data_IF_001196958326
#
_entry.id   IF_001196958326
#
_cell.length_a   1.000
_cell.length_b   1.000
_cell.length_c   1.000
_cell.angle_alpha   90.00
_cell.angle_beta   90.00
_cell.angle_gamma   90.00
#
_symmetry.space_group_name_H-M   'P 1'
#
loop_
_entity.id
_entity.type
_entity.pdbx_description
1 polymer ?
#
# COMPACT_ATOMS: atom_id res chain seq x y z
N UNK A 1 -8.39 24.63 -49.17
CA UNK A 1 -7.38 25.17 -48.42
C UNK A 1 -6.75 23.62 -47.97
N UNK A 2 -5.67 23.55 -48.06
CA UNK A 2 -5.27 22.68 -47.47
C UNK A 2 -5.05 22.09 -46.08
N UNK A 3 -5.38 21.23 -45.76
CA UNK A 3 -5.66 20.93 -43.89
C UNK A 3 -4.38 22.14 -43.29
N UNK A 4 -3.05 21.73 -44.06
CA UNK A 4 -1.84 22.27 -43.42
C UNK A 4 -2.12 24.12 -43.36
N UNK A 5 -2.63 24.09 -43.85
CA UNK A 5 -2.66 25.91 -44.24
C UNK A 5 -4.08 26.22 -43.25
N UNK A 6 -4.70 25.62 -43.07
CA UNK A 6 -5.92 25.56 -41.64
C UNK A 6 -4.79 25.87 -40.58
N UNK A 7 -4.17 24.65 -39.70
CA UNK A 7 -3.21 24.25 -39.11
C UNK A 7 -2.55 25.88 -38.62
N UNK A 8 -1.43 25.80 -39.70
CA UNK A 8 -1.02 27.05 -39.79
C UNK A 8 -1.63 28.74 -39.08
N UNK A 9 -2.74 28.60 -39.82
CA UNK A 9 -3.40 29.92 -39.83
C UNK A 9 -3.57 29.55 -37.91
N UNK A 10 -4.49 28.71 -37.71
CA UNK A 10 -4.65 28.84 -36.15
C UNK A 10 -3.81 29.07 -35.14
N UNK A 11 -2.54 28.13 -35.53
CA UNK A 11 -1.26 28.34 -34.70
C UNK A 11 -0.85 30.15 -34.60
N UNK A 12 -0.97 30.37 -36.09
CA UNK A 12 -0.48 32.06 -36.03
C UNK A 12 -1.56 32.79 -35.12
N UNK A 13 -2.48 32.69 -35.20
CA UNK A 13 -3.79 33.08 -33.89
C UNK A 13 -3.70 33.14 -32.96
N UNK A 14 -3.26 31.61 -32.11
CA UNK A 14 -2.79 31.02 -30.87
C UNK A 14 -1.37 32.19 -30.47
N UNK A 15 -0.78 32.46 -31.34
CA UNK A 15 0.53 33.14 -31.03
C UNK A 15 0.69 34.72 -31.08
N UNK A 16 -0.87 35.60 -31.26
CA UNK A 16 -0.84 36.42 -31.57
C UNK A 16 -1.23 37.51 -30.10
N UNK A 17 -2.11 36.30 -29.18
CA UNK A 17 -2.58 36.57 -28.31
C UNK A 17 -2.22 35.66 -26.90
N UNK A 18 -1.53 35.71 -26.95
CA UNK A 18 -0.28 35.47 -25.95
C UNK A 18 -0.72 34.98 -24.52
N UNK A 19 -1.14 35.80 -23.59
CA UNK A 19 -1.35 36.15 -22.29
C UNK A 19 -2.81 35.19 -22.22
N UNK A 20 -3.82 35.81 -23.25
CA UNK A 20 -5.04 34.91 -23.44
C UNK A 20 -5.17 33.35 -23.58
N UNK A 21 -4.65 32.81 -24.65
CA UNK A 21 -4.08 31.73 -24.86
C UNK A 21 -3.82 30.80 -24.06
N UNK A 22 -2.29 31.24 -23.25
CA UNK A 22 -2.25 31.41 -22.22
C UNK A 22 -2.94 30.53 -20.94
N UNK A 23 -3.66 31.81 -20.30
CA UNK A 23 -4.48 31.54 -19.28
C UNK A 23 -5.35 30.69 -19.02
N UNK A 24 -5.97 30.73 -20.84
CA UNK A 24 -7.19 29.86 -21.15
C UNK A 24 -6.57 27.84 -20.88
N UNK A 25 -5.64 28.38 -21.44
CA UNK A 25 -4.55 26.85 -21.77
C UNK A 25 -4.26 26.00 -20.19
N UNK A 26 -3.66 26.75 -19.70
CA UNK A 26 -3.61 26.72 -17.89
C UNK A 26 -4.45 26.31 -17.29
N UNK A 27 -5.40 26.52 -17.04
CA UNK A 27 -7.05 25.83 -16.33
C UNK A 27 -6.89 23.90 -17.16
N UNK A 28 -7.33 24.60 -18.28
CA UNK A 28 -7.16 22.49 -19.04
C UNK A 28 -5.98 22.07 -18.68
N UNK A 29 -4.70 22.60 -18.51
CA UNK A 29 -3.08 21.62 -18.47
C UNK A 29 -3.19 21.39 -16.82
N UNK A 30 -3.88 22.42 -16.13
CA UNK A 30 -3.70 22.07 -14.91
C UNK A 30 -4.50 20.58 -14.40
N UNK A 31 -6.01 21.00 -14.75
CA UNK A 31 -7.27 19.89 -14.88
C UNK A 31 -6.74 18.44 -15.38
N UNK A 32 -6.13 18.59 -16.46
CA UNK A 32 -5.53 17.48 -17.09
C UNK A 32 -4.41 16.73 -16.04
N UNK A 33 -3.21 17.67 -15.91
CA UNK A 33 -2.23 17.31 -14.72
C UNK A 33 -2.24 16.70 -13.62
N UNK A 34 -3.39 17.86 -12.61
CA UNK A 34 -4.05 17.00 -11.42
C UNK A 34 -4.62 15.32 -11.64
N UNK A 35 -5.18 15.09 -12.71
CA UNK A 35 -6.14 13.86 -12.92
C UNK A 35 -4.79 12.78 -13.31
N UNK A 36 -3.76 13.22 -14.23
CA UNK A 36 -2.92 12.08 -14.46
C UNK A 36 -1.56 11.90 -13.70
N UNK A 37 -1.73 12.70 -12.48
CA UNK A 37 -0.44 12.92 -11.69
C UNK A 37 -1.38 12.09 -10.46
N UNK A 38 -2.56 12.41 -10.45
CA UNK A 38 -3.37 11.28 -8.97
C UNK A 38 -3.20 9.69 -9.33
N UNK A 39 -4.10 9.89 -10.21
CA UNK A 39 -4.14 7.99 -11.16
C UNK A 39 -2.85 6.99 -10.81
N UNK A 40 -1.64 7.77 -11.55
CA UNK A 40 -0.52 7.62 -11.54
C UNK A 40 0.21 7.70 -9.85
N UNK A 41 0.01 8.23 -9.04
CA UNK A 41 0.51 7.76 -7.67
C UNK A 41 -0.80 6.58 -7.13
N UNK A 42 -1.80 6.69 -7.57
CA UNK A 42 -2.80 5.37 -6.94
C UNK A 42 -2.48 4.33 -8.01
N UNK A 43 -1.78 3.83 -8.89
CA UNK A 43 -1.34 2.79 -9.19
C UNK A 43 0.19 2.53 -8.69
N UNK A 44 0.72 3.75 -8.38
CA UNK A 44 2.06 3.39 -7.75
C UNK A 44 1.58 2.31 -6.64
N UNK A 45 0.51 3.44 -5.70
CA UNK A 45 0.48 2.82 -4.08
C UNK A 45 -0.05 1.70 -4.31
N UNK A 46 -1.22 1.42 -5.08
CA UNK A 46 -1.86 -0.04 -5.25
C UNK A 46 -0.57 -1.28 -5.77
N UNK A 47 0.31 -0.54 -6.60
CA UNK A 47 1.65 -1.86 -6.90
C UNK A 47 2.28 -2.17 -6.09
N UNK A 48 2.97 -1.23 -5.09
CA UNK A 48 3.99 -0.49 -4.08
C UNK A 48 3.04 -1.39 -3.32
N UNK A 49 1.86 -1.44 -2.56
CA UNK A 49 0.90 -2.46 -1.37
C UNK A 49 1.34 -4.02 -2.23
N UNK A 50 0.82 -4.27 -3.04
CA UNK A 50 1.02 -5.83 -3.62
C UNK A 50 1.97 -6.42 -3.50
N UNK A 51 3.14 -5.34 -4.44
CA UNK A 51 5.15 -6.31 -4.29
C UNK A 51 5.33 -6.21 -2.84
N UNK A 52 4.79 -5.53 -1.91
CA UNK A 52 4.95 -6.31 -0.21
C UNK A 52 4.34 -7.19 0.42
N UNK A 53 3.34 -7.25 -0.23
CA UNK A 53 2.32 -7.91 0.43
C UNK A 53 2.81 -9.92 -0.25
N UNK A 54 3.18 -9.50 -1.47
CA UNK A 54 3.55 -10.74 -2.22
C UNK A 54 4.60 -11.08 -1.82
N UNK A 55 5.92 -10.24 -1.28
CA UNK A 55 6.95 -10.70 -0.37
C UNK A 55 6.85 -11.31 1.04
N UNK A 56 5.70 -11.37 1.51
CA UNK A 56 5.74 -12.13 2.71
C UNK A 56 4.13 -13.64 2.70
N UNK A 57 4.00 -13.78 1.64
CA UNK A 57 2.72 -14.45 0.78
C UNK A 57 1.18 -14.26 0.78
N UNK A 58 0.53 -14.36 -0.38
CA UNK A 58 -0.63 -14.18 -0.37
C UNK A 58 -1.51 -14.49 -0.14
N UNK A 59 -1.44 -15.56 0.70
CA UNK A 59 -2.43 -16.47 1.21
C UNK A 59 -2.36 -16.64 2.85
N UNK A 60 -2.41 -15.05 3.65
CA UNK A 60 -2.53 -15.00 5.01
C UNK A 60 -3.80 -14.59 5.41
N UNK A 61 -4.21 -15.01 6.54
CA UNK A 61 -5.18 -14.79 7.38
C UNK A 61 -4.64 -14.53 8.52
N UNK A 62 -5.28 -12.92 9.54
CA UNK A 62 -4.53 -12.84 11.01
C UNK A 62 -5.88 -13.04 11.27
N UNK A 63 -5.88 -13.37 12.75
CA UNK A 63 -6.99 -13.75 13.33
C UNK A 63 -6.32 -12.62 14.64
N UNK A 64 -7.15 -11.69 15.14
CA UNK A 64 -6.99 -10.75 16.58
C UNK A 64 -7.79 -10.70 17.48
N UNK A 65 -7.36 -10.69 18.92
CA UNK A 65 -8.50 -10.66 19.76
C UNK A 65 -9.32 -9.81 19.77
N UNK A 66 -10.62 -9.82 20.24
CA UNK A 66 -11.57 -8.24 20.30
C UNK A 66 -11.90 -8.56 18.39
N UNK A 67 -13.02 -7.79 18.95
CA UNK A 67 -14.19 -7.35 17.82
C UNK A 67 -14.11 -5.80 17.65
N UNK A 68 -12.96 -5.68 16.06
CA UNK A 68 -13.21 -3.98 15.89
C UNK A 68 -13.71 -3.72 14.57
N UNK A 69 -14.23 -2.85 14.23
CA UNK A 69 -15.26 -2.23 13.37
C UNK A 69 -14.09 -1.06 12.72
N UNK A 70 -13.41 -1.22 13.17
CA UNK A 70 -12.52 0.39 12.86
C UNK A 70 -11.09 -0.27 12.22
N UNK A 71 -10.89 0.20 11.47
CA UNK A 71 -9.88 0.62 10.71
C UNK A 71 -8.06 0.38 11.10
N UNK A 72 -7.45 -0.05 11.79
CA UNK A 72 -5.92 0.29 11.63
C UNK A 72 -5.92 0.00 13.09
N UNK A 73 -6.49 0.03 14.53
CA UNK A 73 -5.98 -0.11 15.65
C UNK A 73 -6.04 -1.44 16.48
N UNK A 74 -4.79 -2.21 16.22
CA UNK A 74 -5.03 -3.46 17.33
C UNK A 74 -5.64 -3.57 18.26
N UNK A 75 -7.06 -4.37 18.44
CA UNK A 75 -7.72 -4.30 19.71
C UNK A 75 -7.32 -5.47 21.05
N UNK A 76 -5.68 -5.31 20.69
CA UNK A 76 -4.73 -5.95 21.67
C UNK A 76 -4.86 -4.93 22.73
N UNK A 77 -5.15 -3.97 23.21
CA UNK A 77 -5.25 -2.50 23.97
C UNK A 77 -7.15 -2.55 24.55
N UNK A 78 -8.05 -3.36 24.06
CA UNK A 78 -9.34 -3.34 24.61
C UNK A 78 -9.42 -4.84 25.23
N UNK A 79 -9.74 -4.66 26.33
CA UNK A 79 -10.44 -5.70 27.85
C UNK A 79 -11.04 -6.58 26.75
N UNK A 80 -10.88 -7.89 26.31
CA UNK A 80 -11.25 -9.01 25.31
C UNK A 80 -11.38 -9.95 26.98
N UNK A 81 -13.02 -10.09 26.26
CA UNK A 81 -14.09 -11.14 27.39
C UNK A 81 -12.67 -12.53 27.40
N UNK A 82 -12.46 -12.97 26.31
CA UNK A 82 -11.97 -14.15 26.31
C UNK A 82 -10.67 -14.15 25.18
N UNK A 83 -9.24 -13.72 25.87
CA UNK A 83 -8.24 -13.97 24.94
C UNK A 83 -7.96 -14.69 24.17
N UNK A 84 -7.85 -14.84 23.30
CA UNK A 84 -6.60 -16.29 21.86
C UNK A 84 -5.40 -17.17 22.59
N UNK A 85 -6.04 -18.07 22.45
CA UNK A 85 -5.12 -19.11 23.32
C UNK A 85 -4.43 -20.06 22.50
N UNK A 86 -2.72 -20.81 23.16
CA UNK A 86 -2.36 -21.51 21.81
C UNK A 86 -3.22 -22.96 21.61
N UNK A 87 -4.00 -23.08 22.08
CA UNK A 87 -4.92 -24.05 22.23
C UNK A 87 -6.24 -24.09 20.74
N UNK A 88 -6.17 -22.73 20.27
CA UNK A 88 -6.87 -22.12 19.13
C UNK A 88 -6.43 -22.10 18.03
N UNK A 89 -4.87 -21.88 18.05
CA UNK A 89 -4.09 -21.93 17.25
C UNK A 89 -3.80 -23.83 16.78
N UNK A 90 -3.50 -24.16 17.54
CA UNK A 90 -3.59 -25.45 17.76
C UNK A 90 -4.80 -26.39 16.87
N UNK A 91 -5.95 -25.90 17.20
CA UNK A 91 -7.22 -26.10 16.80
C UNK A 91 -7.44 -25.46 15.21
N UNK A 92 -7.21 -24.73 14.69
CA UNK A 92 -7.13 -24.06 13.88
C UNK A 92 -6.14 -24.73 12.33
N UNK A 93 -5.15 -25.37 13.21
CA UNK A 93 -4.12 -26.16 12.08
C UNK A 93 -4.87 -27.38 11.79
N UNK A 94 -5.97 -27.51 12.55
CA UNK A 94 -6.30 -29.14 12.07
C UNK A 94 -7.67 -28.75 11.05
N UNK A 95 -7.63 -28.06 10.64
CA UNK A 95 -8.72 -27.27 9.51
C UNK A 95 -8.47 -27.94 7.84
N UNK A 96 -8.73 -28.52 7.08
CA UNK A 96 -8.18 -28.72 5.80
C UNK A 96 -7.85 -27.40 4.77
N UNK A 97 -7.03 -27.80 3.82
CA UNK A 97 -6.51 -26.46 3.56
C UNK A 97 -5.51 -25.46 4.01
N UNK A 98 -5.54 -25.58 5.50
CA UNK A 98 -4.56 -24.96 5.74
C UNK A 98 -3.18 -25.76 6.27
N UNK A 99 -2.26 -24.60 5.90
CA UNK A 99 -0.60 -25.29 5.68
C UNK A 99 0.03 -24.76 6.81
N UNK A 100 0.24 -24.24 7.70
CA UNK A 100 1.44 -23.28 8.22
C UNK A 100 -0.35 -22.59 9.64
N UNK A 101 0.22 -22.79 11.01
CA UNK A 101 -0.36 -21.66 11.88
C UNK A 101 0.87 -21.31 13.15
N UNK A 102 0.53 -19.80 12.85
CA UNK A 102 1.85 -19.47 13.86
C UNK A 102 0.67 -18.50 14.95
N UNK A 103 0.60 -18.75 15.95
CA UNK A 103 0.60 -18.12 17.36
C UNK A 103 1.78 -16.86 17.49
N UNK A 104 1.22 -15.40 17.64
CA UNK A 104 1.95 -14.86 17.75
C UNK A 104 2.43 -14.02 19.02
N UNK A 105 3.15 -13.55 19.53
CA UNK A 105 3.14 -12.18 21.08
C UNK A 105 4.47 -11.43 20.33
N UNK A 106 3.94 -9.97 21.15
CA UNK A 106 4.83 -9.11 20.40
C UNK A 106 5.10 -8.35 21.28
N UNK A 107 6.43 -7.85 21.71
CA UNK A 107 6.63 -7.30 23.43
C UNK A 107 8.19 -6.61 22.52
N UNK A 108 8.51 -5.55 23.47
CA UNK A 108 10.08 -5.13 23.57
C UNK A 108 11.00 -5.02 24.60
N UNK A 109 12.09 -5.54 24.14
CA UNK A 109 12.77 -5.32 25.42
C UNK A 109 14.44 -4.90 25.26
N UNK A 110 15.46 -5.27 26.37
CA UNK A 110 16.64 -5.15 25.49
C UNK A 110 17.26 -6.50 25.04
N UNK A 111 17.82 -6.57 24.02
CA UNK A 111 18.44 -7.80 23.93
C UNK A 111 20.07 -7.72 24.13
N UNK A 112 21.22 -8.25 24.83
CA UNK A 112 21.97 -8.05 24.88
C UNK A 112 23.08 -9.22 25.21
N UNK A 113 24.63 -8.36 24.53
CA UNK A 113 25.50 -9.53 24.37
C UNK A 113 26.52 -9.25 24.82
N UNK A 114 27.70 -9.64 25.71
CA UNK A 114 28.71 -8.88 26.30
C UNK A 114 28.51 -7.23 26.78
N UNK A 115 28.97 -6.39 25.97
CA UNK A 115 29.27 -5.31 26.28
C UNK A 115 28.16 -4.50 25.28
N UNK A 116 27.60 -5.39 24.41
CA UNK A 116 26.51 -4.51 23.29
C UNK A 116 25.23 -4.36 23.44
N UNK A 117 24.64 -3.87 23.22
CA UNK A 117 22.85 -3.73 23.86
C UNK A 117 22.12 -3.48 22.75
N UNK A 118 20.89 -3.86 22.55
CA UNK A 118 19.98 -3.44 21.46
C UNK A 118 18.76 -2.94 21.95
N UNK A 119 17.61 -2.10 21.82
CA UNK A 119 16.18 -2.45 22.28
C UNK A 119 15.70 -2.59 20.89
N UNK A 120 15.01 -3.72 21.27
CA UNK A 120 14.19 -4.24 20.11
C UNK A 120 13.00 -4.56 19.69
N UNK A 121 12.47 -5.38 18.91
CA UNK A 121 11.08 -6.20 18.89
C UNK A 121 11.02 -7.84 19.23
N UNK A 122 10.84 -8.35 20.11
CA UNK A 122 10.85 -9.19 20.59
C UNK A 122 9.29 -10.44 20.32
N UNK A 123 9.55 -10.96 18.63
CA UNK A 123 8.14 -11.63 18.62
C UNK A 123 8.42 -13.21 19.01
N UNK A 124 7.51 -13.17 20.02
CA UNK A 124 6.85 -15.05 20.44
C UNK A 124 6.27 -15.70 19.53
N UNK A 125 6.82 -16.29 18.59
CA UNK A 125 6.27 -17.16 17.98
C UNK A 125 6.34 -18.32 17.68
N UNK A 126 5.21 -19.79 16.75
CA UNK A 126 5.44 -20.72 16.51
C UNK A 126 6.70 -21.45 15.43
N UNK A 127 6.73 -22.47 15.71
CA UNK A 127 8.09 -23.46 14.94
C UNK A 127 7.82 -22.90 13.53
N UNK A 128 6.46 -22.58 12.94
CA UNK A 128 6.21 -23.00 11.79
C UNK A 128 6.24 -21.28 11.03
N UNK A 129 6.49 -20.45 11.80
CA UNK A 129 6.54 -19.08 11.23
C UNK A 129 7.54 -18.51 10.07
N UNK A 130 8.41 -18.81 9.67
CA UNK A 130 8.92 -19.48 8.27
C UNK A 130 8.35 -19.65 7.20
N UNK A 131 7.51 -20.81 7.41
CA UNK A 131 6.01 -20.90 6.12
C UNK A 131 5.51 -20.00 6.32
N UNK A 132 4.90 -19.34 7.10
CA UNK A 132 3.89 -18.70 7.17
C UNK A 132 4.19 -17.05 6.62
N UNK A 133 5.12 -16.66 7.28
CA UNK A 133 6.03 -15.51 6.67
C UNK A 133 6.90 -15.52 5.55
N UNK A 134 6.91 -16.59 5.11
CA UNK A 134 7.92 -16.97 4.03
C UNK A 134 9.43 -16.12 4.56
N UNK A 135 9.89 -16.39 5.69
CA UNK A 135 11.13 -16.23 6.02
C UNK A 135 12.03 -16.86 6.56
N UNK A 136 13.03 -17.22 5.88
CA UNK A 136 13.28 -18.71 6.66
C UNK A 136 14.82 -18.00 7.28
N UNK A 137 15.67 -19.20 7.80
CA UNK A 137 17.26 -18.29 8.65
C UNK A 137 18.01 -18.56 7.74
N UNK A 138 19.38 -17.43 7.32
CA UNK A 138 20.28 -17.39 6.58
C UNK A 138 21.57 -18.13 6.98
N UNK A 139 21.62 -18.50 8.36
CA UNK A 139 22.37 -18.92 8.87
C UNK A 139 21.78 -20.00 10.38
N UNK A 140 22.22 -21.28 10.39
CA UNK A 140 21.96 -21.87 11.39
C UNK A 140 20.55 -22.72 10.94
N UNK A 141 19.22 -22.76 11.96
CA UNK A 141 18.03 -23.16 12.44
C UNK A 141 16.82 -22.07 12.78
N UNK A 142 15.62 -22.53 12.39
CA UNK A 142 14.91 -21.33 12.96
C UNK A 142 14.47 -22.37 14.66
N UNK A 143 13.55 -21.94 15.02
CA UNK A 143 12.77 -22.45 16.49
C UNK A 143 12.46 -23.92 16.11
N UNK A 144 12.97 -25.19 17.26
CA UNK A 144 13.15 -26.29 16.54
C UNK A 144 11.04 -26.20 17.15
N UNK A 145 10.25 -27.13 16.67
CA UNK A 145 8.67 -27.70 17.13
C UNK A 145 8.79 -28.59 18.97
N UNK A 146 9.30 -27.95 19.82
CA UNK A 146 9.33 -28.11 21.07
C UNK A 146 7.73 -28.15 20.97
N UNK A 147 7.32 -28.74 22.55
CA UNK A 147 6.16 -28.79 23.79
C UNK A 147 6.49 -27.15 23.71
N UNK A 148 5.06 -26.50 23.34
CA UNK A 148 4.91 -25.07 23.56
C UNK A 148 5.30 -24.63 24.80
N UNK A 149 4.54 -25.28 26.04
CA UNK A 149 4.69 -25.37 27.55
C UNK A 149 5.78 -25.50 28.19
N UNK A 150 6.88 -26.26 27.57
CA UNK A 150 8.28 -27.09 27.72
C UNK A 150 9.21 -26.13 26.98
N UNK A 151 9.33 -25.21 25.82
CA UNK A 151 10.10 -25.06 24.68
C UNK A 151 11.49 -24.52 25.33
N UNK A 152 12.51 -24.62 24.86
CA UNK A 152 13.87 -24.73 25.19
C UNK A 152 13.84 -23.09 25.55
N UNK A 153 15.03 -22.14 26.05
CA UNK A 153 15.03 -21.04 25.67
C UNK A 153 16.21 -20.79 24.26
N UNK A 154 15.86 -20.63 23.09
CA UNK A 154 16.27 -20.37 22.06
C UNK A 154 15.87 -19.26 21.05
N UNK A 155 16.70 -18.93 20.35
CA UNK A 155 16.49 -17.33 19.66
C UNK A 155 17.23 -17.53 18.35
N UNK A 156 16.40 -17.27 17.34
CA UNK A 156 16.57 -16.39 15.85
C UNK A 156 16.92 -15.10 15.60
N UNK A 157 17.75 -14.65 15.62
CA UNK A 157 18.11 -13.07 15.81
C UNK A 157 17.86 -12.44 14.21
N UNK A 158 17.36 -11.39 13.71
CA UNK A 158 17.21 -10.59 12.52
C UNK A 158 18.57 -10.06 12.09
N UNK A 159 18.53 -10.00 11.03
CA UNK A 159 20.31 -9.48 10.53
C UNK A 159 20.62 -8.44 11.46
N UNK A 160 19.47 -7.19 11.02
CA UNK A 160 20.49 -5.96 11.62
C UNK A 160 20.55 -6.56 13.63
N UNK A 161 20.26 -7.34 14.53
CA UNK A 161 20.36 -7.05 15.94
C UNK A 161 21.31 -8.50 15.80
N UNK A 162 21.56 -9.39 14.68
CA UNK A 162 22.73 -9.91 14.30
C UNK A 162 24.18 -8.76 14.24
N UNK A 163 23.75 -8.13 13.08
CA UNK A 163 25.34 -6.91 12.92
C UNK A 163 25.65 -6.38 14.00
N UNK A 164 24.82 -5.75 14.95
CA UNK A 164 24.81 -5.06 15.89
C UNK A 164 25.62 -5.44 16.97
N UNK A 165 25.02 -6.73 17.58
CA UNK A 165 25.43 -7.36 18.67
C UNK A 165 26.56 -8.35 18.24
N UNK A 166 26.84 -8.79 17.51
CA UNK A 166 27.99 -10.12 17.04
C UNK A 166 29.10 -9.38 16.40
N UNK A 167 28.70 -8.09 15.14
CA UNK A 167 29.79 -7.74 14.26
C UNK A 167 29.97 -8.77 12.86
N UNK A 168 31.04 -9.27 12.81
CA UNK A 168 31.57 -10.63 12.09
C UNK A 168 31.53 -11.45 12.91
N UNK A 169 31.15 -11.81 13.84
CA UNK A 169 31.56 -13.16 14.53
C UNK A 169 30.48 -13.86 14.82
N UNK A 170 30.67 -15.13 14.26
CA UNK A 170 29.47 -16.22 14.16
C UNK A 170 28.74 -16.28 15.79
N UNK A 171 27.68 -15.78 15.38
CA UNK A 171 26.73 -15.70 17.09
C UNK A 171 25.96 -17.44 17.42
N UNK A 172 26.38 -18.27 16.45
CA UNK A 172 25.52 -19.35 16.82
C UNK A 172 26.22 -20.57 17.73
N UNK A 173 25.43 -20.43 18.84
CA UNK A 173 25.36 -21.20 20.01
C UNK A 173 25.92 -20.37 21.37
N UNK A 174 26.12 -19.07 20.90
CA UNK A 174 26.19 -17.79 21.84
C UNK A 174 25.29 -17.60 22.70
N UNK A 175 25.23 -16.77 24.40
CA UNK A 175 23.94 -16.67 24.61
C UNK A 175 24.18 -14.82 24.20
N UNK A 176 22.45 -14.81 24.77
CA UNK A 176 22.06 -13.30 24.73
C UNK A 176 21.34 -13.18 26.17
N UNK A 177 21.17 -12.34 26.49
CA UNK A 177 19.92 -11.91 27.37
C UNK A 177 19.03 -10.76 26.95
N UNK A 178 18.15 -11.33 26.62
CA UNK A 178 16.32 -10.92 26.72
C UNK A 178 15.92 -10.43 27.81
N UNK A 179 15.84 -8.97 28.08
CA UNK A 179 14.62 -8.77 29.48
C UNK A 179 16.26 -9.18 30.91
N UNK A 180 15.08 -10.30 31.51
CA UNK A 180 16.51 -10.91 32.63
C UNK A 180 16.22 -12.43 32.39
N UNK A 181 15.86 -12.33 30.76
CA UNK A 181 16.11 -14.26 30.32
C UNK A 181 17.20 -14.60 29.68
N UNK A 182 17.73 -15.86 29.88
CA UNK A 182 19.26 -15.87 29.14
C UNK A 182 18.48 -16.86 28.11
N UNK A 183 19.03 -16.54 26.04
CA UNK A 183 18.74 -17.54 25.77
C UNK A 183 20.10 -17.73 24.70
N UNK A 184 20.01 -18.93 23.83
CA UNK A 184 21.21 -19.42 23.14
C UNK A 184 20.57 -19.24 21.95
N UNK A 185 21.34 -18.50 20.71
CA UNK A 185 21.00 -18.21 19.39
C UNK A 185 21.70 -19.69 18.67
N UNK A 186 20.28 -19.99 17.95
CA UNK A 186 20.34 -21.33 16.62
C UNK A 186 20.10 -20.85 15.66
N UNK A 187 19.66 -19.42 15.15
CA UNK A 187 19.69 -18.89 13.73
C UNK A 187 20.03 -17.80 13.81
N UNK A 188 19.92 -17.10 12.23
CA UNK A 188 20.06 -15.57 12.13
C UNK A 188 18.87 -16.01 10.78
N UNK A 189 18.14 -14.75 10.56
CA UNK A 189 16.98 -15.01 9.51
C UNK A 189 17.39 -13.95 8.37
N UNK A 190 17.35 -14.16 7.74
CA UNK A 190 17.18 -13.57 5.98
C UNK A 190 16.89 -12.45 6.46
N UNK A 191 17.79 -11.35 6.01
CA UNK A 191 17.53 -9.70 5.59
C UNK A 191 15.94 -9.61 4.72
N UNK A 192 14.95 -9.10 5.12
CA UNK A 192 13.35 -8.96 4.38
C UNK A 192 13.28 -7.39 4.31
N UNK A 193 13.92 -6.41 5.22
CA UNK A 193 13.57 -5.30 5.64
C UNK A 193 12.73 -5.10 6.26
N UNK A 194 11.71 -3.84 6.23
CA UNK A 194 10.51 -2.90 6.53
C UNK A 194 9.72 -3.56 6.09
N UNK A 195 8.71 -4.46 6.32
CA UNK A 195 7.51 -4.17 5.82
C UNK A 195 6.21 -3.35 6.86
N UNK A 196 5.31 -2.94 5.95
CA UNK A 196 3.95 -2.03 6.57
C UNK A 196 5.10 -0.56 8.04
N UNK A 197 6.08 -0.62 8.02
CA UNK A 197 6.80 0.06 8.83
C UNK A 197 7.25 -0.67 9.92
N UNK A 198 7.02 -2.01 9.86
CA UNK A 198 7.86 -3.19 10.84
C UNK A 198 9.19 -3.72 10.10
N UNK A 199 10.08 -3.30 10.91
CA UNK A 199 11.39 -4.24 10.96
C UNK A 199 11.67 -5.51 11.26
N UNK A 200 11.46 -6.46 10.06
CA UNK A 200 12.02 -7.59 10.58
C UNK A 200 13.23 -7.96 10.76
N UNK A 201 14.21 -7.39 10.09
CA UNK A 201 15.70 -7.24 10.31
C UNK A 201 16.05 -6.92 11.77
N UNK A 202 14.79 -5.91 12.67
CA UNK A 202 15.54 -5.10 13.71
C UNK A 202 14.55 -6.11 14.57
N UNK A 203 14.42 -7.68 14.82
CA UNK A 203 13.97 -8.18 15.30
C UNK A 203 14.23 -9.62 16.30
N UNK A 204 13.78 -9.91 16.98
CA UNK A 204 14.14 -11.46 17.55
C UNK A 204 12.93 -12.48 18.06
N UNK A 205 13.05 -13.37 17.86
CA UNK A 205 12.35 -14.95 17.47
C UNK A 205 12.75 -15.37 18.65
N UNK A 206 11.35 -16.14 19.48
CA UNK A 206 11.59 -17.12 20.52
C UNK A 206 10.72 -17.40 20.84
N UNK A 207 10.38 -18.64 21.43
CA UNK A 207 9.30 -19.65 21.47
C UNK A 207 8.43 -18.74 22.08
N UNK A 208 6.81 -18.84 21.64
CA UNK A 208 5.25 -17.87 21.83
C UNK A 208 5.38 -17.93 23.89
N UNK A 209 5.58 -19.55 23.94
CA UNK A 209 5.24 -19.42 25.41
C UNK A 209 5.96 -18.66 26.33
N UNK A 210 7.78 -18.63 26.20
CA UNK A 210 8.42 -17.87 26.39
C UNK A 210 8.13 -16.72 26.27
N UNK A 211 7.97 -16.01 25.15
CA UNK A 211 7.42 -14.43 25.04
C UNK A 211 6.17 -13.98 26.12
N UNK A 212 5.31 -14.93 26.45
CA UNK A 212 4.40 -14.89 27.17
C UNK A 212 4.76 -14.53 28.54
N UNK A 213 5.08 -15.75 29.09
CA UNK A 213 5.76 -15.49 30.44
C UNK A 213 6.97 -14.26 30.68
N UNK A 214 7.58 -13.94 29.74
CA UNK A 214 8.41 -12.74 29.66
C UNK A 214 7.62 -11.72 29.63
N UNK A 215 6.59 -11.51 29.20
CA UNK A 215 5.61 -9.99 28.80
C UNK A 215 4.38 -10.10 29.76
N UNK A 216 4.25 -11.00 30.70
CA UNK A 216 2.84 -11.56 31.56
C UNK A 216 1.65 -11.85 30.53
N UNK A 217 1.66 -11.98 29.63
CA UNK A 217 0.37 -12.38 28.73
C UNK A 217 -0.26 -13.32 29.15
N UNK A 218 -1.33 -13.68 29.09
CA UNK A 218 -2.01 -14.82 29.80
C UNK A 218 -3.01 -15.30 28.16
N UNK A 219 -2.99 -14.24 26.86
CA UNK A 219 -3.18 -14.79 25.13
C UNK A 219 -2.24 -14.29 24.45
N UNK A 220 -2.99 -14.70 23.07
CA UNK A 220 -1.69 -14.02 22.29
C UNK A 220 -2.71 -13.30 21.34
N UNK A 221 -1.36 -12.13 20.46
CA UNK A 221 -1.99 -11.22 20.18
C UNK A 221 -2.38 -11.07 18.97
N UNK A 222 -2.11 -12.42 18.14
CA UNK A 222 -2.51 -12.26 17.27
C UNK A 222 -2.23 -14.16 16.26
N UNK A 223 -2.97 -14.99 15.93
CA UNK A 223 -2.72 -15.72 14.81
C UNK A 223 -2.43 -15.79 13.60
N UNK A 224 -1.46 -16.21 12.72
CA UNK A 224 -1.32 -15.79 11.32
C UNK A 224 -1.42 -17.00 10.89
N UNK A 225 -2.12 -17.85 9.96
CA UNK A 225 -2.31 -19.13 8.81
C UNK A 225 -2.10 -18.46 8.10
N UNK A 226 -1.44 -19.77 6.96
CA UNK A 226 -1.38 -19.70 5.87
C UNK A 226 -2.17 -20.74 5.37
N UNK A 227 -2.37 -20.44 4.43
CA UNK A 227 -3.66 -21.56 3.63
C UNK A 227 -2.75 -21.46 2.11
N UNK A 228 -3.62 -22.99 1.46
CA UNK A 228 -3.13 -23.33 -0.07
C UNK A 228 -3.86 -22.70 -1.26
N UNK A 229 -2.64 -21.93 -1.65
CA UNK A 229 -2.71 -21.16 -3.05
C UNK A 229 -4.01 -21.27 -3.70
N UNK A 230 -4.86 -22.62 -3.79
CA UNK A 230 -5.89 -23.02 -4.25
C UNK A 230 -6.88 -22.79 -3.87
N UNK A 231 -7.22 -22.52 -2.54
CA UNK A 231 -8.34 -22.14 -1.36
C UNK A 231 -8.92 -20.96 -2.01
N UNK A 232 -10.56 -20.60 -1.60
CA UNK A 232 -10.74 -19.58 -1.49
C UNK A 232 -11.27 -19.26 -0.58
N UNK A 233 -10.44 -17.49 -0.25
CA UNK A 233 -9.60 -16.72 0.96
C UNK A 233 -11.15 -16.82 2.07
N UNK A 234 -12.30 -16.60 1.33
CA UNK A 234 -13.33 -16.44 2.17
C UNK A 234 -13.81 -17.53 3.11
N UNK A 235 -13.60 -18.60 1.93
CA UNK A 235 -14.27 -19.86 2.39
C UNK A 235 -13.54 -20.63 3.89
N UNK A 236 -12.10 -20.34 3.78
CA UNK A 236 -11.33 -20.75 4.98
C UNK A 236 -11.53 -19.53 5.92
N UNK A 237 -11.49 -18.29 6.06
CA UNK A 237 -12.20 -17.39 7.09
C UNK A 237 -13.77 -17.63 7.40
N UNK A 238 -14.45 -18.26 6.81
CA UNK A 238 -15.72 -18.75 7.70
C UNK A 238 -15.66 -20.35 8.16
N UNK A 239 -14.60 -20.95 7.27
CA UNK A 239 -14.20 -22.12 8.61
C UNK A 239 -13.53 -21.38 10.11
N UNK A 240 -12.83 -20.41 9.87
CA UNK A 240 -12.02 -20.19 11.17
C UNK A 240 -13.02 -19.56 12.07
N UNK A 241 -13.87 -18.87 11.37
CA UNK A 241 -14.64 -18.23 12.34
C UNK A 241 -15.45 -19.03 12.87
N UNK A 242 -16.01 -20.15 12.12
CA UNK A 242 -16.95 -21.07 12.59
C UNK A 242 -16.19 -21.77 13.69
N UNK A 243 -15.19 -22.11 13.93
CA UNK A 243 -14.34 -23.07 14.89
C UNK A 243 -13.96 -22.22 16.11
N UNK A 244 -14.07 -21.25 16.08
CA UNK A 244 -13.97 -20.12 17.31
C UNK A 244 -14.77 -19.69 17.90
N UNK A 245 -15.94 -19.58 16.73
CA UNK A 245 -17.30 -19.48 17.59
C UNK A 245 -17.84 -20.31 18.44
N UNK A 246 -17.67 -21.75 18.02
CA UNK A 246 -17.92 -22.77 18.70
C UNK A 246 -16.85 -22.94 20.13
N UNK A 247 -15.59 -22.74 20.01
CA UNK A 247 -14.80 -22.89 21.04
C UNK A 247 -15.18 -21.81 22.23
N UNK A 248 -14.97 -19.82 21.68
CA UNK A 248 -15.33 -19.05 22.50
C UNK A 248 -16.71 -18.92 22.46
N UNK A 249 -17.77 -19.00 21.89
CA UNK A 249 -19.26 -18.52 22.55
C UNK A 249 -19.52 -17.27 21.71
N UNK A 250 -18.99 -16.43 21.52
CA UNK A 250 -19.20 -15.40 21.39
C UNK A 250 -18.13 -15.46 20.02
N UNK A 251 -18.55 -14.20 19.56
CA UNK A 251 -17.20 -13.21 18.48
C UNK A 251 -16.78 -11.91 18.96
N UNK A 252 -16.11 -12.55 20.08
CA UNK A 252 -14.57 -12.23 20.55
C UNK A 252 -13.40 -11.40 20.03
N UNK A 253 -12.94 -12.36 18.57
CA UNK A 253 -12.07 -12.20 17.73
C UNK A 253 -12.13 -11.42 16.12
N UNK A 254 -11.42 -10.32 15.46
CA UNK A 254 -11.69 -10.49 14.36
C UNK A 254 -10.27 -11.43 13.33
N UNK A 255 -11.00 -11.27 12.12
CA UNK A 255 -10.53 -12.45 11.15
C UNK A 255 -10.26 -11.38 10.26
N UNK A 256 -9.45 -11.05 9.60
CA UNK A 256 -8.53 -10.08 8.05
C UNK A 256 -8.08 -11.35 7.29
N UNK A 257 -8.42 -11.21 6.26
CA UNK A 257 -8.00 -11.81 5.19
C UNK A 257 -7.14 -10.46 4.62
N UNK A 258 -6.56 -11.07 3.80
CA UNK A 258 -5.22 -10.50 2.59
C UNK A 258 -6.56 -9.64 1.68
N UNK A 259 -7.16 -10.24 0.73
CA UNK A 259 -8.26 -10.08 -0.06
C UNK A 259 -8.99 -9.08 0.58
N UNK A 260 -9.44 -8.75 1.98
CA UNK A 260 -10.21 -7.69 2.49
C UNK A 260 -9.39 -6.54 2.56
N UNK A 261 -8.10 -6.63 3.07
CA UNK A 261 -6.79 -5.65 3.35
C UNK A 261 -6.94 -4.53 1.93
N UNK A 262 -7.06 -5.43 0.68
CA UNK A 262 -6.77 -5.07 -0.59
C UNK A 262 -8.05 -4.52 -1.36
N UNK A 263 -9.04 -5.26 -1.13
CA UNK A 263 -10.62 -4.50 -1.42
C UNK A 263 -10.80 -3.07 -0.67
N UNK A 264 -10.19 -3.26 0.71
CA UNK A 264 -10.18 -1.42 1.27
C UNK A 264 -9.54 -0.68 0.79
N UNK A 265 -8.53 -0.97 0.48
CA UNK A 265 -7.25 -0.07 -0.58
C UNK A 265 -7.85 0.55 -1.83
N UNK A 266 -8.37 -0.35 -2.58
CA UNK A 266 -9.26 -0.66 -3.84
C UNK A 266 -10.49 0.12 -3.54
N UNK A 267 -11.24 0.39 -2.71
CA UNK A 267 -12.34 1.29 -2.56
C UNK A 267 -11.90 2.51 -1.66
N UNK A 268 -10.85 2.72 -1.59
CA UNK A 268 -9.81 4.53 -1.29
C UNK A 268 -9.51 4.83 -2.30
N UNK A 269 -9.07 3.79 -2.76
CA UNK A 269 -8.45 5.10 -4.37
C UNK A 269 -9.79 5.19 -5.30
N UNK A 270 -10.09 4.50 -5.36
CA UNK A 270 -11.31 4.38 -6.03
C UNK A 270 -12.02 5.77 -5.61
N UNK A 271 -12.21 5.94 -4.59
CA UNK A 271 -12.68 7.26 -4.09
C UNK A 271 -12.26 8.74 -4.54
N UNK A 272 -10.78 8.18 -3.52
CA UNK A 272 -10.18 9.50 -4.63
C UNK A 272 -10.00 9.51 -5.88
N UNK A 273 -10.14 8.73 -6.66
CA UNK A 273 -9.88 9.05 -8.03
C UNK A 273 -11.21 9.40 -8.57
N UNK A 274 -12.58 8.93 -8.50
CA UNK A 274 -13.43 9.90 -8.35
C UNK A 274 -13.71 11.81 -8.11
N UNK A 275 -13.18 11.29 -7.03
CA UNK A 275 -13.19 12.73 -6.33
C UNK A 275 -12.51 13.82 -7.23
N UNK A 276 -11.04 13.30 -7.67
CA UNK A 276 -9.46 14.34 -8.51
C UNK A 276 -10.60 14.21 -9.72
N UNK A 277 -11.48 13.27 -10.08
CA UNK A 277 -11.81 12.69 -11.51
C UNK A 277 -13.26 14.28 -11.68
N UNK A 278 -13.96 14.04 -10.74
CA UNK A 278 -15.05 15.12 -10.09
C UNK A 278 -14.20 16.90 -10.83
N UNK A 279 -12.92 17.08 -9.60
CA UNK A 279 -12.28 18.32 -9.47
C UNK A 279 -11.55 18.82 -11.52
N UNK A 280 -11.44 17.27 -12.28
CA UNK A 280 -10.94 17.22 -13.32
C UNK A 280 -11.51 18.17 -14.28
N UNK A 281 -13.09 17.69 -13.92
CA UNK A 281 -14.62 18.03 -14.43
C UNK A 281 -14.61 19.26 -14.31
N UNK A 282 -14.56 19.65 -13.31
CA UNK A 282 -14.88 21.25 -12.68
C UNK A 282 -13.63 22.13 -13.42
N UNK A 283 -12.70 21.98 -13.63
CA UNK A 283 -11.15 22.39 -14.17
C UNK A 283 -11.82 22.20 -15.78
N UNK A 284 -11.81 21.40 -16.21
CA UNK A 284 -12.03 21.66 -18.05
C UNK A 284 -13.39 22.20 -18.37
N UNK A 285 -14.52 22.51 -16.99
CA UNK A 285 -15.61 23.09 -17.26
C UNK A 285 -15.33 24.47 -17.56
N UNK A 286 -14.70 24.86 -16.64
CA UNK A 286 -14.17 26.38 -16.22
C UNK A 286 -12.82 26.91 -17.78
N UNK A 287 -12.36 25.72 -18.08
CA UNK A 287 -11.63 25.92 -19.36
C UNK A 287 -12.26 26.14 -20.44
N UNK A 288 -13.03 25.22 -20.78
CA UNK A 288 -14.38 25.27 -21.71
C UNK A 288 -15.54 27.02 -21.64
N UNK A 289 -15.75 27.38 -20.69
CA UNK A 289 -16.37 28.15 -20.45
C UNK A 289 -15.22 29.59 -21.05
N UNK A 290 -13.91 29.83 -20.53
CA UNK A 290 -12.79 30.41 -20.82
C UNK A 290 -12.64 30.62 -22.55
N UNK A 291 -12.59 29.06 -23.11
CA UNK A 291 -12.54 28.82 -24.58
C UNK A 291 -13.83 29.97 -25.38
N UNK A 292 -14.86 29.40 -24.42
CA UNK A 292 -16.21 30.52 -24.90
C UNK A 292 -15.95 31.56 -25.38
N UNK A 293 -15.60 31.99 -24.12
CA UNK A 293 -15.82 33.97 -23.54
C UNK A 293 -14.51 33.81 -24.79
N UNK A 294 -13.23 33.70 -24.81
CA UNK A 294 -12.12 34.35 -25.47
C UNK A 294 -12.82 34.02 -27.35
N UNK A 295 -13.58 33.01 -27.98
CA UNK A 295 -13.73 32.84 -29.13
C UNK A 295 -14.74 34.08 -29.28
N UNK A 296 -15.78 34.25 -28.24
CA UNK A 296 -16.99 35.40 -28.36
C UNK A 296 -16.10 36.69 -28.39
N UNK A 297 -15.44 37.22 -28.03
CA UNK A 297 -14.36 38.35 -27.79
C UNK A 297 -13.71 38.21 -29.59
N UNK A 298 -13.11 37.06 -29.52
CA UNK A 298 -12.08 37.08 -30.81
C UNK A 298 -13.12 37.64 -32.50
N UNK A 299 -14.49 36.81 -32.27
CA UNK A 299 -15.77 36.89 -33.20
C UNK A 299 -15.39 38.53 -33.48
N UNK A 300 -16.04 38.86 -32.39
CA UNK A 300 -16.13 40.42 -32.00
C UNK A 300 -15.28 41.41 -33.06
N UNK A 301 -14.10 41.27 -32.04
CA UNK A 301 -12.79 41.87 -32.57
C UNK A 301 -12.51 41.92 -34.17
N UNK A 302 -12.64 40.25 -34.52
CA UNK A 302 -12.36 40.23 -36.15
C UNK A 302 -13.69 40.51 -37.06
N UNK A 303 -15.03 41.35 -36.82
CA UNK A 303 -15.94 40.98 -37.36
C UNK A 303 -15.96 42.14 -39.03
N UNK A 304 -15.10 42.60 -38.72
CA UNK A 304 -14.42 43.32 -40.46
C UNK A 304 -13.80 42.43 -41.26
N UNK A 305 -13.04 41.35 -40.60
CA UNK A 305 -12.16 40.22 -41.46
C UNK A 305 -13.29 39.43 -41.64
N UNK A 306 -14.57 38.75 -41.07
CA UNK A 306 -15.25 37.58 -41.23
C UNK A 306 -16.34 38.22 -42.23
N UNK A 307 -16.51 39.56 -42.28
CA UNK A 307 -17.56 40.31 -43.24
C UNK A 307 -16.76 40.73 -44.56
N UNK A 308 -15.39 40.53 -44.67
CA UNK A 308 -14.49 40.24 -46.22
C UNK A 308 -14.87 38.94 -46.57
N UNK A 309 -14.59 37.73 -45.47
CA UNK A 309 -14.46 36.49 -46.09
C UNK A 309 -15.65 36.26 -46.52
N UNK A 310 -17.22 36.63 -45.79
CA UNK A 310 -18.12 36.51 -45.97
C UNK A 310 -18.42 37.40 -47.93
N UNK A 311 -18.26 38.45 -47.91
CA UNK A 311 -18.37 39.09 -49.27
C UNK A 311 -17.20 38.44 -50.25
N UNK A 312 -16.38 37.85 -49.74
CA UNK A 312 -15.63 37.03 -50.76
C UNK A 312 -16.25 35.38 -51.36
N UNK A 313 -17.38 35.37 -50.78
CA UNK A 313 -18.17 34.03 -50.77
C UNK A 313 -17.95 33.14 -49.81
N UNK A 314 -17.29 32.98 -48.91
CA UNK A 314 -17.24 31.95 -47.48
C UNK A 314 -18.41 31.79 -47.07
N UNK A 315 -18.78 30.60 -46.96
CA UNK A 315 -20.13 29.69 -46.43
C UNK A 315 -19.80 30.22 -44.76
N UNK A 316 -21.00 30.11 -44.21
CA UNK A 316 -20.90 30.56 -42.53
C UNK A 316 -20.46 28.95 -41.82
N UNK A 317 -19.97 27.77 -42.66
CA UNK A 317 -19.57 26.81 -41.68
C UNK A 317 -18.34 27.03 -42.20
N UNK A 318 -17.70 27.59 -43.15
CA UNK A 318 -16.32 27.41 -43.09
C UNK A 318 -15.39 28.81 -41.89
N UNK A 319 -16.07 30.06 -41.54
CA UNK A 319 -15.94 30.41 -40.92
C UNK A 319 -16.36 29.67 -39.34
N UNK A 320 -16.98 29.04 -39.01
CA UNK A 320 -17.65 28.51 -37.82
C UNK A 320 -16.04 27.55 -37.33
N UNK A 321 -15.71 26.75 -39.18
CA UNK A 321 -14.59 25.46 -39.03
C UNK A 321 -13.59 26.04 -38.65
N UNK A 322 -12.83 27.63 -38.93
CA UNK A 322 -12.14 28.26 -38.80
C UNK A 322 -11.62 28.70 -36.94
N UNK A 323 -12.67 29.09 -36.20
CA UNK A 323 -12.79 29.11 -34.88
C UNK A 323 -12.78 28.10 -34.24
N UNK A 324 -13.74 27.04 -34.70
CA UNK A 324 -13.60 26.29 -33.94
C UNK A 324 -11.86 25.27 -33.98
N UNK A 325 -11.13 25.37 -34.99
CA UNK A 325 -10.04 24.60 -34.97
C UNK A 325 -9.13 25.22 -34.19
N UNK A 326 -9.48 26.70 -34.26
CA UNK A 326 -8.54 27.41 -32.93
C UNK A 326 -8.99 27.26 -31.61
N UNK A 327 -10.06 26.89 -31.32
CA UNK A 327 -10.34 26.45 -29.95
C UNK A 327 -9.75 25.02 -29.98
N UNK A 328 -9.94 23.90 -30.81
CA UNK A 328 -9.05 22.56 -31.33
C UNK A 328 -7.86 22.40 -30.58
N UNK A 329 -7.30 23.46 -31.27
CA UNK A 329 -5.46 23.67 -31.38
C UNK A 329 -5.30 24.15 -29.89
N UNK A 330 -5.93 25.23 -29.07
CA UNK A 330 -5.95 25.33 -27.75
C UNK A 330 -6.07 24.45 -26.78
N UNK A 331 -6.95 23.63 -26.79
CA UNK A 331 -7.39 22.76 -26.49
C UNK A 331 -6.40 21.57 -26.33
N UNK A 332 -5.84 21.17 -27.35
CA UNK A 332 -5.18 20.23 -27.39
C UNK A 332 -3.55 20.33 -27.38
N UNK A 333 -2.58 21.75 -26.90
CA UNK A 333 -1.73 22.46 -26.57
C UNK A 333 -1.80 21.95 -25.27
N UNK A 334 -2.91 22.16 -24.35
CA UNK A 334 -3.18 22.33 -23.25
C UNK A 334 -3.71 21.21 -22.14
N UNK A 335 -4.30 20.23 -23.20
CA UNK A 335 -4.32 18.41 -22.69
C UNK A 335 -2.49 18.28 -22.98
N UNK A 336 -1.81 18.14 -23.93
CA UNK A 336 -0.87 17.78 -24.28
C UNK A 336 0.41 18.56 -22.83
N UNK A 337 -0.15 19.40 -22.62
CA UNK A 337 1.00 20.22 -21.26
C UNK A 337 0.89 19.32 -20.07
N UNK A 338 -0.69 19.18 -20.40
CA UNK A 338 -1.29 18.61 -18.98
C UNK A 338 -0.81 17.03 -18.41
N UNK A 339 -0.93 16.11 -19.88
CA UNK A 339 -0.34 14.92 -19.81
C UNK A 339 1.29 14.99 -19.34
N UNK A 340 2.29 15.50 -20.08
CA UNK A 340 3.61 16.32 -19.98
C UNK A 340 3.59 16.46 -18.51
N UNK A 341 3.44 17.28 -18.13
CA UNK A 341 3.31 17.59 -16.55
C UNK A 341 3.27 16.70 -15.47
N UNK A 342 1.97 16.14 -15.56
CA UNK A 342 1.51 15.22 -14.98
C UNK A 342 1.72 13.88 -15.16
N UNK A 343 2.68 13.36 -16.36
CA UNK A 343 3.42 12.36 -16.22
C UNK A 343 4.72 12.83 -15.86
N UNK A 344 5.62 13.55 -16.25
CA UNK A 344 6.62 14.30 -15.96
C UNK A 344 7.03 14.21 -14.28
N UNK A 345 5.69 14.70 -13.48
CA UNK A 345 5.52 14.73 -12.17
C UNK A 345 5.58 13.82 -11.46
N UNK A 346 4.70 12.45 -12.27
CA UNK A 346 4.28 11.59 -11.54
C UNK A 346 5.79 10.40 -11.73
N UNK A 347 6.54 10.36 -12.72
CA UNK A 347 7.63 9.77 -12.58
C UNK A 347 8.91 10.60 -11.57
N UNK A 348 9.29 11.91 -11.69
CA UNK A 348 9.77 12.33 -10.60
C UNK A 348 9.31 11.95 -9.13
N UNK A 349 8.28 11.62 -8.71
CA UNK A 349 7.99 11.14 -7.78
C UNK A 349 7.91 9.67 -7.47
N UNK A 350 7.70 8.79 -8.72
CA UNK A 350 8.51 7.54 -8.48
C UNK A 350 9.71 7.28 -8.62
N UNK A 351 10.47 8.11 -8.83
CA UNK A 351 11.91 7.85 -8.48
C UNK A 351 12.51 8.38 -7.63
N UNK A 352 11.93 9.09 -6.72
CA UNK A 352 11.82 9.46 -5.16
C UNK A 352 11.61 8.98 -4.22
N UNK A 353 10.68 7.54 -4.62
CA UNK A 353 9.74 6.52 -3.32
C UNK A 353 10.87 5.51 -3.56
#
# INVERSE_FOLDING_TARGET
MLAGDYVRICLASVVSNRLRSFLTGLGITVGIAAVVLLTSIGEGIHRFVLSEFTQFGTHLIAVSPGKTSTFGVSSAVVNTVKPLTLSDAESLATLPQIEAVTPMVLGNAPVEHNEFSRYTNIYGVGPLMPEVWTMGPALGRFLPDDNPRNARAFVALGSTVRDELFGTANPLGERVRIGSSSFRVIGVMESKGQMMGIDLDDAVFIPVYRAQAMFDREGLMEINIAYSANADSKRIADRIHTRLMERHGGEDFTIRTMDEMLSVLDSILGALTVAVGGLGAISLLVGAVGILTIMTIAVNERTNEVGLLRALGAGKGQVLLLFLGEAVVLAGLGGLAGLLLGAGGAWIIGVAI
#
